data_IF_070481334817
#
_entry.id   IF_070481334817
#
_cell.length_a   1.000
_cell.length_b   1.000
_cell.length_c   1.000
_cell.angle_alpha   90.00
_cell.angle_beta   90.00
_cell.angle_gamma   90.00
#
_symmetry.space_group_name_H-M   'P 1'
#
loop_
_entity.id
_entity.type
_entity.pdbx_description
1 polymer ?
#
# COMPACT_ATOMS: atom_id res chain seq x y z
N UNK A 1 27.00 -33.52 44.56
CA UNK A 1 25.26 -33.55 44.61
C UNK A 1 24.76 -32.07 43.95
N UNK A 2 23.99 -32.37 42.85
CA UNK A 2 23.78 -30.95 42.07
C UNK A 2 22.52 -30.43 42.72
N UNK A 3 22.65 -28.64 42.69
CA UNK A 3 21.60 -28.16 43.06
C UNK A 3 21.63 -26.69 41.98
N UNK A 4 21.43 -26.69 40.84
CA UNK A 4 20.29 -26.17 39.66
C UNK A 4 20.55 -24.87 39.56
N UNK A 5 21.13 -24.59 38.29
CA UNK A 5 21.13 -22.91 37.45
C UNK A 5 19.45 -23.41 36.98
N UNK A 6 18.70 -22.11 37.20
CA UNK A 6 17.84 -21.62 36.74
C UNK A 6 17.68 -20.60 37.33
N UNK A 7 17.66 -19.08 36.53
CA UNK A 7 16.50 -18.16 35.96
C UNK A 7 16.99 -17.58 35.03
N UNK A 8 17.43 -17.91 33.73
CA UNK A 8 16.95 -17.63 32.42
C UNK A 8 15.63 -17.03 32.31
N UNK A 9 15.26 -15.95 32.20
CA UNK A 9 14.13 -15.38 31.46
C UNK A 9 13.74 -14.06 31.64
N UNK A 10 14.32 -13.47 31.23
CA UNK A 10 14.01 -11.73 31.40
C UNK A 10 14.80 -10.99 30.36
N UNK A 11 14.52 -10.69 29.16
CA UNK A 11 14.38 -9.62 28.15
C UNK A 11 14.88 -10.37 26.94
N UNK A 12 13.61 -11.66 26.77
CA UNK A 12 13.53 -11.98 25.37
C UNK A 12 12.15 -10.73 24.39
N UNK A 13 12.52 -9.66 25.01
CA UNK A 13 12.24 -7.90 24.31
C UNK A 13 12.46 -8.52 22.88
N UNK A 14 11.82 -9.16 21.71
CA UNK A 14 12.18 -9.29 20.65
C UNK A 14 11.31 -8.03 20.35
N UNK A 15 11.95 -7.17 19.98
CA UNK A 15 10.95 -5.96 18.80
C UNK A 15 10.64 -6.49 17.69
N UNK A 16 9.85 -7.16 17.53
CA UNK A 16 9.60 -7.34 15.73
C UNK A 16 9.28 -6.11 15.75
N UNK A 17 10.65 -5.67 14.91
CA UNK A 17 10.69 -4.84 14.06
C UNK A 17 10.11 -5.26 12.99
N UNK A 18 8.69 -4.76 12.73
CA UNK A 18 8.24 -5.49 11.69
C UNK A 18 8.74 -4.61 10.24
N UNK A 19 9.48 -5.27 9.40
CA UNK A 19 9.81 -4.47 8.36
C UNK A 19 8.42 -4.06 7.37
N UNK A 20 8.36 -2.84 7.45
CA UNK A 20 7.40 -2.29 7.20
C UNK A 20 7.10 -2.46 5.42
N UNK A 21 6.00 -3.54 5.24
CA UNK A 21 5.52 -3.40 4.10
C UNK A 21 5.59 -2.87 3.11
N UNK A 22 6.24 -2.89 2.07
CA UNK A 22 6.86 -1.85 1.14
C UNK A 22 6.42 -2.24 -0.60
N UNK A 23 5.61 -1.26 -0.64
CA UNK A 23 4.54 -1.16 -2.12
C UNK A 23 5.03 -0.35 -3.36
N UNK A 24 4.87 -0.35 -4.19
CA UNK A 24 5.11 0.41 -5.19
C UNK A 24 3.86 1.68 -4.98
N UNK A 25 2.97 0.75 -4.84
CA UNK A 25 1.45 1.87 -5.16
C UNK A 25 0.39 1.21 -3.82
N UNK A 26 -0.46 2.17 -3.51
CA UNK A 26 -1.74 1.95 -2.91
C UNK A 26 -2.59 2.78 -3.26
N UNK A 27 -3.71 1.98 -2.22
CA UNK A 27 -5.20 2.95 -2.33
C UNK A 27 -5.99 2.56 -0.72
N UNK A 28 -7.09 3.35 -0.52
CA UNK A 28 -8.11 3.24 -0.15
C UNK A 28 -8.78 1.89 -0.28
N UNK A 29 -9.41 1.08 0.18
CA UNK A 29 -10.70 0.22 0.03
C UNK A 29 -12.11 0.48 0.58
N UNK A 30 -13.19 0.37 0.19
CA UNK A 30 -14.50 0.16 0.65
C UNK A 30 -14.39 -0.99 1.91
N UNK A 31 -13.68 -1.70 2.16
CA UNK A 31 -13.82 -2.40 3.31
C UNK A 31 -12.19 -3.92 2.45
N UNK A 32 -11.98 -4.62 3.60
CA UNK A 32 -10.40 -5.44 3.51
C UNK A 32 -10.83 -6.33 2.30
N UNK A 33 -10.13 -6.04 1.95
CA UNK A 33 -10.51 -6.83 0.01
C UNK A 33 -10.99 -6.84 -0.88
N UNK A 34 -11.90 -5.43 -0.94
CA UNK A 34 -12.79 -4.86 -1.21
C UNK A 34 -13.03 -4.08 -2.12
N UNK A 35 -13.22 -3.10 -3.12
CA UNK A 35 -13.15 -2.14 -4.24
C UNK A 35 -12.37 -0.65 -3.38
N UNK A 36 -11.51 -0.82 -4.62
CA UNK A 36 -11.01 1.28 -4.16
C UNK A 36 -12.05 2.28 -3.83
N UNK A 37 -11.57 2.68 -2.91
CA UNK A 37 -12.52 3.76 -2.38
C UNK A 37 -11.62 4.89 -3.00
N UNK A 38 -12.46 5.59 -3.95
CA UNK A 38 -11.69 6.65 -4.83
C UNK A 38 -11.86 8.03 -3.92
N UNK A 39 -13.05 8.02 -3.60
CA UNK A 39 -13.20 9.28 -2.80
C UNK A 39 -12.20 9.93 -1.68
N UNK A 40 -11.63 8.69 -0.70
CA UNK A 40 -10.46 8.42 0.42
C UNK A 40 -9.53 8.69 -0.17
N UNK A 41 -9.04 7.72 -1.44
CA UNK A 41 -8.02 8.18 -2.09
C UNK A 41 -7.79 9.57 -2.93
N UNK A 42 -8.62 9.69 -3.26
CA UNK A 42 -8.72 11.39 -3.68
C UNK A 42 -8.18 12.23 -2.83
N UNK A 43 -9.35 12.25 -1.28
CA UNK A 43 -8.97 12.76 0.14
C UNK A 43 -7.05 13.01 0.14
N UNK A 44 -6.70 11.16 0.51
CA UNK A 44 -5.55 11.74 0.75
C UNK A 44 -4.32 12.20 0.14
N UNK A 45 -4.61 12.43 -1.56
CA UNK A 45 -4.05 12.67 -2.68
C UNK A 45 -3.75 14.21 -2.44
N UNK A 46 -4.89 15.02 -1.75
CA UNK A 46 -4.91 16.69 -1.90
C UNK A 46 -4.63 16.94 -0.45
N UNK A 47 -4.72 15.91 1.19
CA UNK A 47 -4.36 16.27 2.37
C UNK A 47 -2.93 16.41 2.16
N UNK A 48 -2.17 15.02 1.36
CA UNK A 48 -0.70 14.82 1.51
C UNK A 48 0.11 14.70 0.16
N UNK A 49 -0.47 16.37 -0.58
CA UNK A 49 -0.35 16.35 -1.81
C UNK A 49 1.38 16.78 -1.69
N UNK A 50 2.25 16.96 -1.38
CA UNK A 50 3.11 17.51 -1.12
C UNK A 50 4.45 16.02 -0.41
N UNK A 51 3.61 15.28 -0.34
CA UNK A 51 4.32 13.81 -0.08
C UNK A 51 3.91 12.60 -1.13
N UNK A 52 2.98 12.30 -1.81
CA UNK A 52 2.10 11.64 -2.15
C UNK A 52 1.29 12.23 -3.82
N UNK A 53 1.77 11.40 -4.45
CA UNK A 53 1.08 11.59 -5.82
C UNK A 53 0.11 10.69 -6.55
N UNK A 54 -0.90 11.23 -7.55
CA UNK A 54 -1.41 9.64 -8.33
C UNK A 54 -0.44 9.03 -9.00
N UNK A 55 -0.82 7.52 -8.78
CA UNK A 55 -0.27 6.75 -9.90
C UNK A 55 0.02 6.46 -11.00
N UNK A 56 -1.08 7.60 -11.87
CA UNK A 56 -1.56 7.21 -13.07
C UNK A 56 -1.92 9.12 -13.46
N UNK A 57 -1.52 8.92 -14.29
CA UNK A 57 -2.68 10.57 -15.51
C UNK A 57 -3.68 10.59 -15.26
N UNK A 58 -4.12 11.89 -15.24
CA UNK A 58 -5.46 12.51 -15.04
C UNK A 58 -6.13 11.48 -16.71
N UNK A 59 -7.17 11.20 -15.72
CA UNK A 59 -8.45 10.56 -16.78
C UNK A 59 -7.87 8.59 -16.68
N UNK A 60 -6.82 8.57 -16.07
CA UNK A 60 -6.00 7.08 -16.39
C UNK A 60 -6.49 6.35 -14.91
N UNK A 61 -6.71 4.83 -15.26
CA UNK A 61 -6.78 3.67 -14.02
C UNK A 61 -6.30 2.57 -14.10
N UNK A 62 -5.88 2.03 -13.15
CA UNK A 62 -5.12 0.40 -13.42
C UNK A 62 -6.45 -0.37 -13.31
N UNK A 63 -5.84 -1.49 -14.11
CA UNK A 63 -6.50 -2.32 -14.32
C UNK A 63 -6.38 -3.49 -13.30
N UNK A 64 -7.70 -4.13 -12.47
CA UNK A 64 -7.56 -5.06 -11.62
C UNK A 64 -7.42 -6.32 -11.93
N UNK A 65 -7.37 -7.84 -10.92
CA UNK A 65 -7.82 -9.02 -11.20
C UNK A 65 -6.35 -9.60 -11.53
N UNK A 66 -5.17 -8.81 -12.17
CA UNK A 66 -3.75 -9.56 -12.60
C UNK A 66 -3.03 -9.71 -11.51
N UNK A 67 -2.14 -10.70 -11.63
CA UNK A 67 -0.83 -10.86 -10.70
C UNK A 67 0.24 -10.60 -11.74
N UNK A 68 1.27 -9.81 -11.78
CA UNK A 68 1.44 -9.05 -10.74
C UNK A 68 0.27 -7.78 -11.44
N UNK A 69 -0.08 -6.76 -10.10
CA UNK A 69 -0.83 -5.64 -10.26
C UNK A 69 -2.06 -5.56 -9.02
N UNK A 70 -3.23 -4.60 -9.17
CA UNK A 70 -4.06 -4.26 -8.05
C UNK A 70 -4.91 -5.52 -7.90
N UNK A 71 -6.02 -6.15 -7.05
CA UNK A 71 -6.84 -7.01 -6.90
C UNK A 71 -8.09 -6.54 -7.57
N UNK A 72 -7.91 -4.77 -7.63
CA UNK A 72 -9.36 -4.45 -7.81
C UNK A 72 -8.82 -3.14 -8.60
N UNK A 73 -9.82 -2.74 -9.85
CA UNK A 73 -9.48 -1.58 -10.78
C UNK A 73 -9.65 -0.40 -9.78
N UNK A 74 -8.65 0.70 -10.30
CA UNK A 74 -9.21 1.96 -9.86
C UNK A 74 -8.15 3.11 -9.91
N UNK A 75 -7.74 4.18 -8.63
CA UNK A 75 -6.84 4.42 -9.08
C UNK A 75 -6.34 4.41 -7.75
N UNK A 76 -4.66 4.68 -8.16
CA UNK A 76 -3.44 4.26 -6.90
C UNK A 76 -2.67 5.78 -6.11
N UNK A 77 -2.04 5.53 -5.53
CA UNK A 77 -1.14 6.47 -4.84
C UNK A 77 0.92 6.17 -5.04
N UNK A 78 1.02 6.64 -5.31
CA UNK A 78 2.49 6.06 -5.43
C UNK A 78 3.28 7.65 -4.43
N UNK A 79 4.43 7.31 -3.98
CA UNK A 79 6.01 8.39 -3.78
C UNK A 79 5.96 8.98 -4.78
N UNK A 80 6.22 10.37 -4.93
CA UNK A 80 6.82 10.81 -6.03
C UNK A 80 8.23 10.32 -6.80
N UNK A 81 9.38 10.13 -6.06
CA UNK A 81 10.47 9.29 -6.15
C UNK A 81 9.76 7.85 -6.59
N UNK A 82 9.94 7.31 -7.35
CA UNK A 82 9.50 5.88 -7.89
C UNK A 82 10.42 5.19 -7.49
N UNK A 83 11.57 5.59 -7.37
CA UNK A 83 12.65 4.51 -6.99
C UNK A 83 12.32 4.10 -5.16
N UNK A 84 11.33 4.78 -4.61
CA UNK A 84 11.24 4.79 -3.44
C UNK A 84 9.75 3.88 -3.05
N UNK A 85 9.57 3.06 -2.18
CA UNK A 85 8.31 2.27 -1.74
C UNK A 85 6.95 3.14 -0.77
N UNK A 86 6.30 2.80 -1.10
CA UNK A 86 5.22 3.26 -0.46
C UNK A 86 5.14 2.36 1.76
N UNK A 87 5.02 2.88 2.61
CA UNK A 87 4.44 1.92 3.49
C UNK A 87 3.22 1.68 3.81
N UNK A 88 3.21 0.33 3.73
CA UNK A 88 1.66 -0.41 4.28
C UNK A 88 0.66 0.30 4.84
N UNK A 89 1.70 -0.14 6.32
CA UNK A 89 0.84 0.46 7.56
C UNK A 89 0.43 2.12 7.72
N UNK A 90 1.65 2.77 6.71
CA UNK A 90 1.52 4.27 6.52
C UNK A 90 0.20 4.49 6.15
N UNK A 91 0.14 3.99 4.99
CA UNK A 91 -0.81 3.97 3.95
C UNK A 91 -2.31 3.52 4.82
N UNK A 92 -2.47 2.35 5.48
CA UNK A 92 -3.63 2.22 6.17
C UNK A 92 -3.63 3.12 7.28
N UNK A 93 -2.91 3.63 7.85
CA UNK A 93 -3.27 4.82 8.90
C UNK A 93 -3.80 5.80 8.22
N UNK A 94 -3.36 6.20 7.13
CA UNK A 94 -4.00 7.43 6.19
C UNK A 94 -5.28 7.31 5.86
N UNK A 95 -5.66 5.95 5.61
CA UNK A 95 -6.95 5.44 4.51
C UNK A 95 -7.86 5.51 6.11
N UNK A 96 -7.50 5.34 7.19
CA UNK A 96 -8.64 4.95 8.18
C UNK A 96 -8.57 7.00 8.75
N UNK A 97 -7.68 7.58 8.43
CA UNK A 97 -8.01 8.93 8.95
C UNK A 97 -9.21 9.44 8.07
N UNK A 98 -8.88 8.95 6.20
CA UNK A 98 -9.55 9.00 5.49
C UNK A 98 -11.20 8.70 5.89
N UNK A 99 -11.00 8.01 6.49
CA UNK A 99 -12.74 7.32 6.25
C UNK A 99 -12.99 6.23 5.57
N UNK A 100 -11.89 5.75 5.41
CA UNK A 100 -11.82 3.80 4.54
C UNK A 100 -11.47 3.13 6.11
N UNK A 101 -11.82 2.05 5.68
CA UNK A 101 -11.78 1.10 6.91
C UNK A 101 -10.11 0.19 6.79
N UNK A 102 -10.16 0.19 5.34
CA UNK A 102 -8.48 -0.30 5.09
C UNK A 102 -7.43 -0.07 3.66
N UNK A 103 -6.78 -0.57 3.42
CA UNK A 103 -5.88 -0.04 2.32
C UNK A 103 -5.56 -1.25 1.28
N UNK A 104 -5.19 -1.20 0.07
CA UNK A 104 -4.90 -2.53 -0.62
C UNK A 104 -3.70 -2.12 -1.17
N UNK A 105 -1.96 -2.31 -1.72
CA UNK A 105 -1.25 -2.21 -1.81
C UNK A 105 -0.59 -3.29 -2.86
N UNK A 106 0.45 -2.73 -3.69
CA UNK A 106 1.12 -3.84 -4.65
C UNK A 106 1.93 -3.75 -5.36
N UNK A 107 2.87 -4.14 -5.64
CA UNK A 107 4.34 -4.21 -6.36
C UNK A 107 3.92 -4.19 -8.23
N UNK A 108 4.68 -3.25 -9.04
CA UNK A 108 4.81 -3.07 -10.13
C UNK A 108 5.93 -2.49 -10.41
N UNK A 109 6.74 -3.41 -11.26
CA UNK A 109 8.19 -3.13 -11.69
C UNK A 109 7.94 -2.22 -13.07
N UNK A 110 7.02 -2.94 -14.05
CA UNK A 110 7.03 -2.40 -15.56
C UNK A 110 5.23 -2.34 -15.50
N UNK A 111 4.57 -1.41 -16.42
CA UNK A 111 3.34 -1.36 -16.64
C UNK A 111 3.29 -1.16 -17.70
N UNK A 112 2.47 -0.90 -18.36
CA UNK A 112 1.65 -1.02 -20.00
C UNK A 112 0.45 -0.04 -19.84
N UNK A 113 0.41 1.13 -20.41
CA UNK A 113 -0.89 1.61 -20.88
C UNK A 113 -1.62 1.35 -22.36
N UNK A 114 -3.06 1.34 -22.46
CA UNK A 114 -3.69 1.15 -23.43
C UNK A 114 -4.01 2.28 -23.89
N UNK A 115 -4.88 2.26 -25.52
CA UNK A 115 -5.28 3.43 -25.88
C UNK A 115 -6.55 4.04 -25.33
N UNK A 116 -7.35 3.28 -24.36
CA UNK A 116 -8.21 3.62 -23.58
C UNK A 116 -7.97 3.95 -21.77
N UNK A 117 -6.76 4.49 -21.24
CA UNK A 117 -6.39 5.06 -20.29
C UNK A 117 -5.87 3.75 -19.59
N UNK A 118 -6.18 2.79 -19.64
CA UNK A 118 -6.23 1.76 -18.64
C UNK A 118 -4.50 1.65 -18.61
N UNK A 119 -3.89 1.30 -17.16
CA UNK A 119 -3.13 0.56 -16.78
C UNK A 119 -2.81 -1.07 -16.26
N UNK A 120 -2.27 -1.55 -16.87
CA UNK A 120 -1.84 -3.19 -17.18
C UNK A 120 -0.79 -3.29 -15.99
N UNK A 121 -0.16 -4.35 -15.01
CA UNK A 121 0.84 -4.24 -14.61
C UNK A 121 1.72 -5.61 -15.30
N UNK A 122 2.66 -5.29 -15.93
CA UNK A 122 3.22 -6.75 -16.45
C UNK A 122 4.26 -6.89 -15.78
N UNK A 123 4.64 -8.40 -15.89
CA UNK A 123 5.82 -9.32 -15.39
C UNK A 123 7.46 -9.13 -15.96
#
# INVERSE_FOLDING_TARGET
>A
MYLSAKLLSSLFLLWRLGAADKHHYCACVTRKGGPINVPATLKINRECSNALVLAQDNGQYWYGGHTPGPRHAGIFLSLPDKSKRLDGDYMHNLCKAAGAPDSACFNCDFYQEDEDGGILCQR
#
